data_IF_519833769166
#
_entry.id   IF_519833769166
#
_cell.length_a   1.000
_cell.length_b   1.000
_cell.length_c   1.000
_cell.angle_alpha   90.00
_cell.angle_beta   90.00
_cell.angle_gamma   90.00
#
_symmetry.space_group_name_H-M   'P 1'
#
loop_
_entity.id
_entity.type
_entity.pdbx_description
1 polymer ?
#
# COMPACT_ATOMS: atom_id res chain seq x y z
N UNK A 1 15.86 1.09 -1.60
CA UNK A 1 14.55 1.31 -1.76
C UNK A 1 13.69 2.77 -1.45
N UNK A 2 13.61 3.37 -2.28
CA UNK A 2 12.74 4.72 -2.28
C UNK A 2 11.09 5.01 -2.62
N UNK A 3 10.81 5.91 -1.76
CA UNK A 3 9.34 6.19 -1.69
C UNK A 3 8.26 5.93 -3.42
N UNK A 4 9.39 6.45 -3.97
CA UNK A 4 8.72 6.69 -5.50
C UNK A 4 9.01 4.78 -6.25
N UNK A 5 9.98 4.01 -5.31
CA UNK A 5 10.13 2.74 -6.07
C UNK A 5 9.04 2.14 -5.66
N UNK A 6 8.44 2.34 -4.29
CA UNK A 6 7.74 1.77 -4.19
C UNK A 6 6.15 1.82 -4.00
N UNK A 7 5.82 2.95 -5.14
CA UNK A 7 4.67 3.14 -5.60
C UNK A 7 4.36 2.30 -6.37
N UNK A 8 5.48 2.80 -7.73
CA UNK A 8 5.69 2.16 -8.92
C UNK A 8 6.25 0.21 -9.07
N UNK A 9 6.34 -0.09 -7.80
CA UNK A 9 6.59 -1.80 -7.95
C UNK A 9 4.95 -2.26 -7.22
N UNK A 10 4.13 -1.41 -6.53
CA UNK A 10 2.96 -1.30 -6.52
C UNK A 10 2.10 -1.62 -7.66
N UNK A 11 1.98 -0.57 -8.20
CA UNK A 11 1.42 -0.14 -9.41
C UNK A 11 1.47 -0.95 -10.53
N UNK A 12 2.83 -1.48 -10.95
CA UNK A 12 3.17 -2.28 -11.71
C UNK A 12 2.38 -3.62 -11.20
N UNK A 13 2.27 -4.42 -10.02
CA UNK A 13 1.90 -5.20 -9.70
C UNK A 13 -0.06 -5.16 -10.07
N UNK A 14 -0.62 -4.05 -9.65
CA UNK A 14 -1.73 -4.09 -9.92
C UNK A 14 -2.27 -3.78 -11.20
N UNK A 15 -1.46 -3.53 -12.38
CA UNK A 15 -1.83 -3.23 -13.75
C UNK A 15 -1.45 -4.68 -13.86
N UNK A 16 -0.79 -5.42 -14.08
CA UNK A 16 -0.37 -6.67 -14.57
C UNK A 16 -1.86 -7.78 -13.75
N UNK A 17 -2.22 -7.60 -12.53
CA UNK A 17 -3.35 -8.27 -12.06
C UNK A 17 -4.26 -7.68 -12.99
N UNK A 18 -5.15 -6.38 -12.89
CA UNK A 18 -6.14 -5.95 -13.78
C UNK A 18 -5.79 -6.71 -15.43
N UNK A 19 -5.03 -6.50 -16.18
CA UNK A 19 -4.78 -7.41 -17.45
C UNK A 19 -5.26 -8.70 -17.46
N UNK A 20 -5.03 -9.33 -16.24
CA UNK A 20 -5.04 -10.88 -16.10
C UNK A 20 -6.86 -10.85 -15.78
N UNK A 21 -7.17 -9.94 -15.83
CA UNK A 21 -8.97 -10.16 -14.72
C UNK A 21 -9.40 -10.43 -13.29
N UNK A 22 -8.10 -10.33 -12.40
CA UNK A 22 -7.94 -10.70 -11.38
C UNK A 22 -8.83 -9.74 -10.65
N UNK A 23 -9.44 -9.73 -9.50
CA UNK A 23 -9.76 -8.93 -8.56
C UNK A 23 -8.97 -7.50 -8.07
N UNK A 24 -8.99 -6.55 -8.00
CA UNK A 24 -8.21 -5.31 -8.50
C UNK A 24 -7.70 -5.08 -6.92
N UNK A 25 -8.87 -5.21 -6.02
CA UNK A 25 -8.95 -4.79 -4.71
C UNK A 25 -8.27 -6.02 -3.79
N UNK A 26 -8.45 -7.10 -4.35
CA UNK A 26 -7.07 -8.21 -3.70
C UNK A 26 -5.96 -8.00 -4.05
N UNK A 27 -5.91 -7.49 -5.72
CA UNK A 27 -4.27 -7.48 -5.92
C UNK A 27 -4.04 -6.45 -5.12
N UNK A 28 -4.04 -5.25 -4.55
CA UNK A 28 -3.93 -4.19 -4.42
C UNK A 28 -3.20 -4.39 -3.03
N UNK A 29 -4.60 -4.88 -2.16
CA UNK A 29 -3.66 -5.51 -1.00
C UNK A 29 -2.67 -6.48 -1.07
N UNK A 30 -2.70 -7.49 -2.05
CA UNK A 30 -1.66 -8.42 -1.90
C UNK A 30 -0.14 -7.80 -2.03
N UNK A 31 -0.51 -6.43 -2.98
CA UNK A 31 0.40 -6.27 -3.28
C UNK A 31 1.20 -5.13 -2.58
N UNK A 32 0.49 -4.18 -1.50
CA UNK A 32 0.76 -3.24 -0.87
C UNK A 32 1.46 -4.35 1.01
N UNK A 33 0.56 -5.34 1.05
CA UNK A 33 1.12 -6.35 1.74
C UNK A 33 2.72 -6.31 1.97
N UNK A 34 2.74 -7.40 0.27
CA UNK A 34 4.05 -8.24 0.02
C UNK A 34 5.52 -6.95 0.31
N UNK A 35 4.62 -5.32 -0.59
CA UNK A 35 5.99 -4.48 -0.16
C UNK A 35 6.29 -4.19 0.65
N UNK A 36 5.16 -4.17 2.09
CA UNK A 36 5.36 -3.34 3.60
C UNK A 36 6.22 -4.73 4.05
N UNK A 37 6.07 -6.12 3.84
CA UNK A 37 6.65 -6.95 4.49
C UNK A 37 7.92 -6.59 3.93
N UNK A 38 7.90 -6.60 2.95
CA UNK A 38 9.97 -7.11 1.95
C UNK A 38 10.68 -5.84 2.40
N UNK A 39 10.11 -4.52 2.97
CA UNK A 39 10.94 -3.41 3.17
C UNK A 39 11.23 -3.63 4.84
N UNK A 40 10.29 -4.53 5.46
CA UNK A 40 10.66 -4.70 7.13
C UNK A 40 12.14 -5.90 6.92
N UNK A 41 12.30 -6.60 5.49
CA UNK A 41 12.75 -7.78 5.71
C UNK A 41 14.42 -6.82 5.47
N UNK A 42 14.29 -5.85 4.15
CA UNK A 42 15.33 -5.48 4.40
C UNK A 42 15.91 -4.12 4.95
N UNK A 43 15.28 -3.97 6.29
CA UNK A 43 15.75 -3.11 7.06
C UNK A 43 15.11 -1.55 7.05
N UNK A 44 14.42 -1.50 6.00
CA UNK A 44 13.88 0.05 5.69
C UNK A 44 12.81 0.61 6.22
N UNK A 45 12.80 2.20 6.63
CA UNK A 45 11.52 2.26 7.42
C UNK A 45 9.65 2.02 6.64
N UNK A 46 9.37 1.01 7.70
CA UNK A 46 7.70 -0.20 7.31
C UNK A 46 7.04 1.63 7.09
N UNK A 47 6.91 2.60 7.91
CA UNK A 47 5.71 3.53 7.89
C UNK A 47 6.12 4.09 6.89
N UNK A 48 7.17 5.05 6.06
CA UNK A 48 7.35 5.18 4.89
C UNK A 48 6.38 4.63 4.19
N UNK A 49 7.44 2.98 3.67
CA UNK A 49 6.97 2.39 2.90
C UNK A 49 5.37 1.80 2.85
N UNK A 50 4.67 2.03 3.86
CA UNK A 50 3.58 1.95 4.15
C UNK A 50 2.46 2.86 3.29
N UNK A 51 2.87 4.18 3.41
CA UNK A 51 2.33 5.46 2.71
C UNK A 51 2.53 5.14 1.51
N UNK A 52 3.69 5.07 1.34
CA UNK A 52 3.83 5.18 -0.49
C UNK A 52 3.46 4.35 -1.10
N UNK A 53 3.22 2.51 -0.81
CA UNK A 53 2.67 1.91 -1.09
C UNK A 53 1.17 1.78 -1.56
N UNK A 54 0.64 2.43 -0.56
CA UNK A 54 -0.63 2.70 -0.32
C UNK A 54 -1.19 4.03 -1.39
N UNK A 55 -0.35 5.23 -1.62
CA UNK A 55 -0.36 5.92 -2.50
C UNK A 55 -0.32 5.61 -3.95
N UNK A 56 0.66 4.90 -4.10
CA UNK A 56 1.19 4.39 -5.14
C UNK A 56 -0.16 3.63 -5.90
N UNK A 57 -0.68 2.41 -4.77
CA UNK A 57 -1.76 1.73 -5.23
C UNK A 57 -3.24 2.37 -5.51
N UNK A 58 -3.39 3.45 -5.10
CA UNK A 58 -4.47 4.38 -5.30
C UNK A 58 -4.22 5.07 -6.21
N UNK A 59 -3.15 5.14 -6.62
CA UNK A 59 -2.97 5.85 -8.16
C UNK A 59 -3.10 5.00 -9.23
N UNK A 60 -2.48 4.04 -9.33
CA UNK A 60 -2.77 3.18 -10.04
C UNK A 60 -4.00 2.20 -10.41
N UNK A 61 -4.72 2.17 -9.37
CA UNK A 61 -6.36 2.08 -9.47
C UNK A 61 -7.20 3.06 -10.21
N UNK A 62 -6.86 4.09 -9.66
CA UNK A 62 -7.38 5.63 -10.96
C UNK A 62 -6.93 5.59 -12.09
N UNK A 63 -5.66 4.93 -12.42
CA UNK A 63 -5.36 5.05 -13.94
C UNK A 63 -5.40 3.97 -14.81
N UNK A 64 -5.87 2.97 -13.94
CA UNK A 64 -7.14 1.60 -14.72
C UNK A 64 -8.57 2.34 -14.59
N UNK A 65 -8.86 3.05 -13.90
CA UNK A 65 -10.26 3.32 -13.79
C UNK A 65 -11.27 2.63 -13.04
N UNK A 66 -10.30 1.86 -11.75
CA UNK A 66 -11.07 1.43 -10.62
C UNK A 66 -11.61 2.36 -10.00
N UNK A 67 -11.98 1.34 -8.59
CA UNK A 67 -12.69 2.35 -7.45
C UNK A 67 -11.53 2.74 -6.56
N UNK A 68 -10.71 4.28 -6.53
CA UNK A 68 -10.44 4.97 -5.57
C UNK A 68 -10.08 4.53 -4.31
N UNK A 69 -11.45 4.95 -3.67
CA UNK A 69 -11.69 4.50 -2.26
C UNK A 69 -11.84 2.90 -1.78
N UNK A 70 -12.26 2.10 -2.86
CA UNK A 70 -11.75 0.62 -2.65
C UNK A 70 -10.63 -0.03 -2.68
N UNK A 71 -9.59 1.12 -3.52
CA UNK A 71 -8.04 0.49 -3.80
C UNK A 71 -7.73 1.42 -2.43
N UNK A 72 -7.97 2.38 -1.83
CA UNK A 72 -7.47 2.81 -0.69
C UNK A 72 -7.84 1.92 0.57
N UNK A 73 -8.74 1.28 0.67
CA UNK A 73 -9.58 0.16 1.62
C UNK A 73 -8.45 -0.75 1.56
N UNK A 74 -8.49 -1.41 0.56
CA UNK A 74 -7.66 -3.10 0.49
C UNK A 74 -6.35 -2.26 0.83
N UNK A 75 -5.48 -1.14 0.16
CA UNK A 75 -4.21 -0.93 0.48
C UNK A 75 -3.91 -0.84 1.74
N UNK A 76 -4.72 -0.01 2.75
CA UNK A 76 -3.79 0.06 3.85
C UNK A 76 -4.65 -0.89 5.00
N UNK A 77 -5.40 -1.58 4.27
CA UNK A 77 -6.03 -2.82 4.97
C UNK A 77 -4.46 -4.29 4.56
N UNK A 78 -3.99 -3.94 3.70
CA UNK A 78 -2.95 -4.54 3.36
C UNK A 78 -1.54 -4.55 4.27
N UNK A 79 -1.30 -3.42 4.01
CA UNK A 79 -0.33 -2.27 4.76
C UNK A 79 -0.30 -2.45 6.11
N UNK A 80 -1.50 -2.90 6.95
CA UNK A 80 -2.09 -2.68 8.69
C UNK A 80 -1.63 -4.30 8.38
N UNK A 81 -2.16 -5.22 7.97
CA UNK A 81 -1.75 -6.59 7.94
C UNK A 81 -0.66 -7.21 8.15
N UNK A 82 0.47 -6.80 6.76
CA UNK A 82 2.08 -6.47 6.83
C UNK A 82 2.48 -6.32 7.94
N UNK A 83 2.24 -4.73 8.54
CA UNK A 83 2.40 -4.71 9.79
C UNK A 83 2.33 -5.41 11.29
N UNK A 84 1.20 -5.59 10.97
CA UNK A 84 0.82 -6.97 12.82
C UNK A 84 1.26 -7.98 12.15
N UNK A 85 1.81 -8.55 11.23
CA UNK A 85 2.33 -9.93 11.39
C UNK A 85 4.09 -9.44 11.39
N UNK A 86 4.16 -8.51 11.09
CA UNK A 86 5.72 -8.03 12.00
C UNK A 86 5.98 -7.75 13.23
N UNK A 87 4.62 -6.83 13.72
CA UNK A 87 4.64 -6.77 15.25
C UNK A 87 3.63 -5.32 15.23
N UNK A 88 3.08 -5.54 16.70
CA UNK A 88 1.71 -5.06 17.77
C UNK A 88 2.59 -3.43 17.26
N UNK A 89 3.11 -3.04 17.60
CA UNK A 89 3.98 -1.59 17.87
C UNK A 89 4.37 -1.30 16.46
N UNK A 90 4.77 -2.01 15.29
CA UNK A 90 4.86 -1.40 13.93
C UNK A 90 3.09 -1.12 13.36
N UNK A 91 2.64 -2.50 13.98
CA UNK A 91 1.16 -2.08 13.27
C UNK A 91 0.02 -0.62 13.59
N UNK A 92 1.01 -0.13 15.23
CA UNK A 92 0.26 1.00 15.60
C UNK A 92 1.08 2.25 14.95
N UNK A 93 2.33 2.05 14.89
CA UNK A 93 2.95 3.21 13.97
C UNK A 93 2.43 3.18 12.48
N UNK A 94 2.02 2.44 11.66
CA UNK A 94 1.57 2.34 10.42
C UNK A 94 0.26 3.29 10.44
N UNK A 95 -0.85 2.67 11.39
CA UNK A 95 -2.04 3.27 11.94
C UNK A 95 -2.14 4.84 11.45
N UNK A 96 -1.26 4.92 12.69
CA UNK A 96 -1.22 6.64 12.91
C UNK A 96 -0.36 7.27 11.78
N UNK A 97 0.80 6.79 10.87
CA UNK A 97 1.08 7.26 9.72
C UNK A 97 0.22 7.49 8.45
N UNK A 98 -0.23 6.49 8.66
CA UNK A 98 -1.46 6.28 7.42
C UNK A 98 -2.88 7.22 7.80
N UNK A 99 -3.17 7.28 9.00
CA UNK A 99 -4.21 8.21 9.78
C UNK A 99 -3.43 9.49 9.38
N UNK A 100 -2.64 10.44 9.45
CA UNK A 100 -2.14 11.58 9.25
C UNK A 100 -1.92 11.70 8.06
N UNK A 101 -1.32 10.45 6.96
CA UNK A 101 -1.13 10.63 4.98
C UNK A 101 -2.59 11.45 4.86
N UNK A 102 -4.05 10.62 5.20
CA UNK A 102 -5.13 10.94 4.22
C UNK A 102 -5.49 12.42 5.45
N UNK A 103 -5.75 12.81 6.19
CA UNK A 103 -5.80 13.33 7.35
C UNK A 103 -5.37 14.70 6.66
N UNK A 104 -3.68 15.02 6.34
CA UNK A 104 -2.83 15.89 6.64
C UNK A 104 -2.98 16.30 4.42
N UNK A 105 -3.73 15.59 3.94
CA UNK A 105 -3.87 16.21 2.36
C UNK A 105 -4.99 16.75 2.15
N UNK A 106 -5.94 17.54 3.47
CA UNK A 106 -6.53 18.22 3.48
C UNK A 106 -6.36 19.80 3.87
N UNK A 107 -5.09 20.12 3.69
CA UNK A 107 -5.31 21.49 4.71
C UNK A 107 -4.06 21.76 3.52
#
# INVERSE_FOLDING_TARGET
MTEKSVGEIVAGAIEAASEVGKDVGVAIKSAVKGTVKGASEVGADVGKTAVAAVDGAVKAAGEIGADTAEALEHATTGAIEAAEEIGSDTAQAVRTVLKTAVKGKGR
#
